data_IF_704798363936
#
_entry.id   IF_704798363936
#
_cell.length_a   1.000
_cell.length_b   1.000
_cell.length_c   1.000
_cell.angle_alpha   90.00
_cell.angle_beta   90.00
_cell.angle_gamma   90.00
#
_symmetry.space_group_name_H-M   'P 1'
#
loop_
_entity.id
_entity.type
_entity.pdbx_description
1 polymer ?
#
# COMPACT_ATOMS: atom_id res chain seq x y z
N UNK A 1 -2.64 -25.70 -15.57
CA UNK A 1 -3.25 -24.41 -15.53
C UNK A 1 -4.06 -23.73 -14.59
N UNK A 2 -5.22 -24.52 -14.46
CA UNK A 2 -6.40 -24.20 -14.04
C UNK A 2 -6.31 -24.57 -12.77
N UNK A 3 -5.53 -25.97 -12.49
CA UNK A 3 -5.71 -26.75 -11.48
C UNK A 3 -4.76 -25.51 -10.32
N UNK A 4 -3.60 -25.24 -10.60
CA UNK A 4 -2.68 -24.74 -9.98
C UNK A 4 -3.37 -23.15 -9.68
N UNK A 5 -3.71 -22.68 -10.35
CA UNK A 5 -4.27 -21.41 -10.05
C UNK A 5 -5.60 -21.40 -9.12
N UNK A 6 -5.92 -22.89 -9.16
CA UNK A 6 -7.46 -23.32 -8.16
C UNK A 6 -6.54 -23.73 -7.04
N UNK A 7 -5.65 -24.21 -6.47
CA UNK A 7 -4.75 -24.58 -5.57
C UNK A 7 -4.44 -23.20 -5.04
N UNK A 8 -3.61 -22.54 -5.39
CA UNK A 8 -2.98 -21.11 -5.01
C UNK A 8 -4.54 -20.12 -4.39
N UNK A 9 -5.52 -20.47 -4.80
CA UNK A 9 -6.48 -19.95 -4.23
C UNK A 9 -7.32 -20.82 -3.19
N UNK A 10 -7.20 -21.10 -3.28
CA UNK A 10 -7.98 -22.46 -1.72
C UNK A 10 -6.74 -22.07 -0.78
N UNK A 11 -5.03 -22.20 -0.84
CA UNK A 11 -4.40 -22.16 -0.02
C UNK A 11 -4.72 -20.71 0.66
N UNK A 12 -4.45 -19.78 0.02
CA UNK A 12 -5.42 -18.26 0.28
C UNK A 12 -6.81 -18.47 0.84
N UNK A 13 -7.90 -18.71 0.69
CA UNK A 13 -9.12 -19.26 1.03
C UNK A 13 -8.69 -19.91 2.70
N UNK A 14 -8.32 -20.80 2.60
CA UNK A 14 -8.48 -22.22 3.80
C UNK A 14 -6.68 -21.89 4.93
N UNK A 15 -6.20 -21.08 4.52
CA UNK A 15 -5.06 -20.58 5.17
C UNK A 15 -4.25 -21.60 5.68
N UNK A 16 -4.23 -22.91 4.74
CA UNK A 16 -3.38 -24.21 5.51
C UNK A 16 -1.95 -24.14 6.44
N UNK A 17 -2.31 -24.69 7.61
CA UNK A 17 -1.09 -24.81 8.42
C UNK A 17 0.66 -24.50 8.11
N UNK A 18 0.51 -25.89 6.79
CA UNK A 18 2.20 -25.65 6.67
C UNK A 18 2.11 -25.56 5.03
N UNK A 19 1.30 -24.88 4.43
CA UNK A 19 2.00 -23.97 2.95
C UNK A 19 1.97 -23.00 3.50
N UNK A 20 2.93 -22.34 2.26
CA UNK A 20 3.55 -20.72 1.76
C UNK A 20 2.28 -20.10 1.93
N UNK A 21 2.35 -19.35 2.31
CA UNK A 21 1.09 -18.38 2.68
C UNK A 21 1.11 -16.77 2.75
N UNK A 22 1.02 -15.99 1.46
CA UNK A 22 1.37 -13.98 1.24
C UNK A 22 -0.12 -13.48 1.92
N UNK A 23 0.61 -13.16 3.12
CA UNK A 23 -0.75 -12.12 4.48
C UNK A 23 -0.89 -11.13 3.81
N UNK A 24 -0.22 -10.26 2.58
CA UNK A 24 -0.60 -8.31 2.57
C UNK A 24 -1.10 -8.71 0.99
N UNK A 25 -2.54 -9.04 0.63
CA UNK A 25 -3.02 -8.86 -0.49
C UNK A 25 -3.18 -7.85 -1.13
N UNK A 26 -2.90 -6.61 -0.50
CA UNK A 26 -3.55 -5.62 -0.69
C UNK A 26 -3.31 -5.20 -2.15
N UNK A 27 -4.44 -4.43 -2.80
CA UNK A 27 -4.09 -4.04 -4.29
C UNK A 27 -3.22 -2.75 -4.49
N UNK A 28 -2.59 -2.78 -5.59
CA UNK A 28 -1.41 -1.57 -5.27
C UNK A 28 -1.66 -0.63 -6.25
N UNK A 29 -1.75 0.69 -5.55
CA UNK A 29 -2.27 1.87 -6.13
C UNK A 29 -1.55 2.26 -7.93
N UNK A 30 -2.61 2.94 -8.69
CA UNK A 30 -2.63 3.64 -10.09
C UNK A 30 -2.34 5.15 -9.92
N UNK A 31 -2.01 5.25 -11.08
CA UNK A 31 -2.41 6.76 -11.49
C UNK A 31 -3.46 6.84 -12.38
N UNK A 32 -4.76 7.43 -12.40
CA UNK A 32 -5.90 6.93 -13.36
C UNK A 32 -5.51 8.77 -14.12
N UNK A 33 -5.47 8.48 -15.32
CA UNK A 33 -5.77 9.68 -16.34
C UNK A 33 -7.69 9.75 -16.33
N UNK A 34 -8.23 10.48 -16.20
CA UNK A 34 -9.68 10.53 -16.69
C UNK A 34 -10.11 10.38 -17.98
N UNK A 35 -11.46 10.09 -18.22
CA UNK A 35 -12.14 10.26 -19.90
C UNK A 35 -13.03 11.64 -19.64
N UNK A 36 -12.49 12.59 -19.81
CA UNK A 36 -12.90 14.05 -19.73
C UNK A 36 -12.79 14.74 -20.82
N UNK A 37 -13.43 15.96 -21.22
CA UNK A 37 -12.55 16.71 -22.43
C UNK A 37 -11.55 17.75 -21.94
N UNK A 38 -11.24 17.76 -20.59
CA UNK A 38 -10.02 17.97 -19.71
C UNK A 38 -9.74 17.16 -18.51
N UNK A 39 -8.88 16.06 -18.92
CA UNK A 39 -8.66 14.67 -17.69
C UNK A 39 -8.08 15.44 -16.65
N UNK A 40 -8.53 14.53 -15.65
CA UNK A 40 -8.05 14.93 -14.27
C UNK A 40 -7.14 14.45 -13.89
N UNK A 41 -5.72 14.09 -13.46
CA UNK A 41 -4.92 12.93 -12.98
C UNK A 41 -5.11 12.78 -11.54
N UNK A 42 -5.42 11.29 -11.20
CA UNK A 42 -5.54 11.24 -9.66
C UNK A 42 -4.90 10.02 -9.13
N UNK A 43 -4.88 9.72 -8.32
CA UNK A 43 -4.32 8.14 -7.66
C UNK A 43 -6.00 7.27 -7.18
N UNK A 44 -5.93 6.03 -8.11
CA UNK A 44 -6.85 4.92 -7.82
C UNK A 44 -6.47 4.12 -7.50
N UNK A 45 -7.12 3.28 -6.86
CA UNK A 45 -7.15 1.78 -5.99
C UNK A 45 -8.10 1.44 -6.06
N UNK A 46 -7.81 -0.56 -6.52
CA UNK A 46 -8.85 -1.39 -6.48
C UNK A 46 -9.42 -1.41 -7.67
N UNK A 47 -10.44 -2.15 -8.51
CA UNK A 47 -10.85 -2.48 -9.76
C UNK A 47 -11.03 -1.33 -10.74
N UNK A 48 -10.51 -1.32 -11.96
CA UNK A 48 -10.61 -0.84 -12.82
C UNK A 48 -11.69 -0.09 -13.61
N UNK A 49 -12.91 0.49 -13.08
CA UNK A 49 -13.99 0.25 -13.62
C UNK A 49 -14.58 1.87 -14.35
N UNK A 50 -13.62 2.48 -13.67
CA UNK A 50 -13.96 4.01 -14.63
C UNK A 50 -13.36 3.72 -15.77
N UNK A 51 -13.54 4.49 -16.65
CA UNK A 51 -13.13 4.94 -18.49
C UNK A 51 -12.21 5.91 -17.85
N UNK A 52 -10.82 5.93 -18.94
CA UNK A 52 -9.66 5.99 -18.56
C UNK A 52 -8.77 5.44 -18.79
N UNK A 53 -7.53 5.95 -18.72
CA UNK A 53 -6.14 5.36 -18.57
C UNK A 53 -5.63 5.52 -17.76
N UNK A 54 -5.13 4.23 -17.13
CA UNK A 54 -4.40 3.84 -15.75
C UNK A 54 -3.08 3.33 -16.00
N UNK A 55 -1.98 3.88 -15.22
CA UNK A 55 -0.50 3.86 -15.00
C UNK A 55 -0.04 3.30 -13.79
N UNK A 56 0.45 2.08 -13.90
CA UNK A 56 0.44 1.29 -12.71
C UNK A 56 1.28 0.02 -13.05
N UNK A 57 1.39 -1.16 -11.84
CA UNK A 57 0.72 -0.84 -10.42
C UNK A 57 2.64 -0.06 -9.85
N UNK A 58 2.30 1.22 -8.85
CA UNK A 58 3.13 1.58 -8.02
C UNK A 58 3.38 1.11 -6.49
N UNK A 59 4.59 0.86 -6.59
CA UNK A 59 4.72 -0.04 -5.02
C UNK A 59 4.18 0.57 -3.56
N UNK A 60 3.47 1.97 -3.62
CA UNK A 60 2.88 2.72 -2.57
C UNK A 60 1.94 3.82 -2.78
N UNK A 61 1.16 4.32 -1.85
CA UNK A 61 0.54 5.33 -2.40
C UNK A 61 1.38 6.63 -2.18
N UNK A 62 2.63 6.44 -1.28
CA UNK A 62 3.13 7.07 -0.75
C UNK A 62 4.39 7.68 -2.57
N UNK A 63 4.83 6.87 -3.41
CA UNK A 63 5.13 6.97 -4.68
C UNK A 63 4.31 7.51 -5.54
N UNK A 64 2.95 7.03 -5.98
CA UNK A 64 2.01 7.53 -6.54
C UNK A 64 1.74 9.08 -5.97
N UNK A 65 1.51 9.58 -5.36
CA UNK A 65 1.61 11.12 -4.37
C UNK A 65 2.89 11.98 -4.74
N UNK A 66 4.08 11.63 -5.48
CA UNK A 66 5.35 11.73 -5.77
C UNK A 66 5.05 12.12 -6.89
N UNK A 67 4.96 11.04 -7.90
CA UNK A 67 4.61 11.24 -9.23
C UNK A 67 3.74 12.10 -9.51
N UNK A 68 2.28 12.33 -9.10
CA UNK A 68 1.26 13.40 -9.10
C UNK A 68 1.95 14.82 -8.80
N UNK A 69 2.58 15.18 -7.94
CA UNK A 69 3.15 15.93 -7.59
C UNK A 69 3.93 16.48 -8.76
N UNK A 70 4.85 15.58 -9.21
CA UNK A 70 5.76 16.03 -9.96
C UNK A 70 5.22 16.52 -11.76
N UNK A 71 4.06 15.33 -11.74
CA UNK A 71 3.35 15.71 -12.95
C UNK A 71 2.79 16.80 -13.45
N UNK A 72 2.39 16.82 -12.43
CA UNK A 72 1.25 18.25 -12.09
C UNK A 72 2.65 19.58 -12.12
N UNK A 73 3.84 19.40 -11.46
CA UNK A 73 4.72 20.76 -11.80
C UNK A 73 5.29 20.93 -13.26
N UNK A 74 5.53 19.39 -13.92
CA UNK A 74 5.75 19.73 -15.44
C UNK A 74 4.55 19.60 -16.51
N UNK A 75 3.32 19.23 -16.18
CA UNK A 75 2.20 19.10 -17.36
C UNK A 75 1.01 20.27 -17.09
N UNK A 76 0.90 20.46 -15.55
CA UNK A 76 0.35 21.41 -15.07
C UNK A 76 -0.97 20.95 -15.30
N UNK A 77 -1.36 19.63 -15.22
CA UNK A 77 -2.66 19.16 -14.73
C UNK A 77 -2.93 19.25 -13.88
N UNK A 78 -4.54 19.37 -14.05
CA UNK A 78 -5.40 19.46 -12.92
C UNK A 78 -6.11 17.93 -11.97
N UNK A 79 -6.20 18.02 -10.85
CA UNK A 79 -6.33 16.63 -9.42
C UNK A 79 -7.33 17.00 -9.42
N UNK A 80 -8.65 18.77 -9.32
CA UNK A 80 -9.97 18.60 -9.08
C UNK A 80 -10.89 17.89 -9.55
N UNK A 81 -11.82 17.27 -8.69
CA UNK A 81 -13.19 16.51 -9.10
C UNK A 81 -13.81 17.35 -10.76
N UNK A 82 -14.80 16.99 -10.72
CA UNK A 82 -15.83 17.53 -11.80
C UNK A 82 -16.91 18.42 -11.12
N UNK A 83 -16.75 18.10 -10.27
CA UNK A 83 -17.96 19.07 -10.07
C UNK A 83 -17.03 20.44 -9.08
N UNK A 84 -15.91 20.67 -8.65
CA UNK A 84 -14.79 21.29 -7.90
C UNK A 84 -15.12 22.33 -10.07
N UNK A 85 -14.38 21.54 -10.49
CA UNK A 85 -13.94 22.11 -11.79
C UNK A 85 -14.96 23.03 -12.77
N UNK A 86 -16.48 22.27 -12.42
CA UNK A 86 -17.48 22.66 -13.25
C UNK A 86 -18.19 24.33 -12.47
N UNK A 87 -17.82 24.08 -10.95
CA UNK A 87 -18.18 25.37 -9.96
C UNK A 87 -17.23 26.54 -10.00
N UNK A 88 -15.92 25.85 -10.77
CA UNK A 88 -15.22 27.51 -11.06
C UNK A 88 -15.18 28.75 -11.29
N UNK A 89 -15.12 29.59 -10.61
CA UNK A 89 -15.39 31.21 -11.12
C UNK A 89 -14.09 32.14 -11.18
N UNK A 90 -13.03 31.28 -10.52
CA UNK A 90 -11.58 32.50 -11.03
C UNK A 90 -10.64 30.90 -10.10
N UNK A 91 -9.31 31.11 -10.95
CA UNK A 91 -8.39 30.06 -10.56
C UNK A 91 -7.95 30.04 -9.36
N UNK A 92 -7.22 28.45 -8.84
CA UNK A 92 -7.34 28.23 -7.79
C UNK A 92 -5.90 28.47 -7.17
N UNK A 93 -5.56 27.74 -5.73
CA UNK A 93 -4.39 28.25 -5.23
C UNK A 93 -3.22 27.27 -6.17
N UNK A 94 -3.28 26.10 -7.00
CA UNK A 94 -2.95 25.09 -7.20
C UNK A 94 -2.19 26.08 -9.14
N UNK A 95 -3.06 26.71 -9.50
CA UNK A 95 -2.85 27.59 -10.48
C UNK A 95 -1.38 28.57 -10.22
N UNK A 96 -2.09 29.75 -9.39
CA UNK A 96 -1.22 30.32 -8.64
C UNK A 96 0.73 30.07 -8.51
N UNK A 97 0.26 28.60 -8.11
CA UNK A 97 1.72 28.21 -8.00
C UNK A 97 2.09 27.07 -8.75
N UNK A 98 1.43 27.70 -10.13
CA UNK A 98 2.30 27.02 -11.29
C UNK A 98 1.96 25.30 -11.22
N UNK A 99 0.67 24.68 -10.63
CA UNK A 99 0.99 23.26 -10.66
C UNK A 99 -0.29 22.92 -11.31
N UNK A 100 -1.56 23.67 -12.25
CA UNK A 100 -2.33 23.49 -12.81
C UNK A 100 -2.20 24.83 -13.83
N UNK A 101 -3.15 24.92 -15.07
CA UNK A 101 -2.95 25.52 -16.17
C UNK A 101 -4.33 26.32 -16.20
N UNK A 102 -5.28 25.81 -15.05
CA UNK A 102 -6.43 26.60 -14.74
C UNK A 102 -7.20 26.29 -15.94
N UNK A 103 -7.69 25.05 -16.47
CA UNK A 103 -8.82 24.96 -17.47
C UNK A 103 -10.03 25.24 -17.39
N UNK A 104 -10.32 25.04 -15.61
CA UNK A 104 -11.91 25.83 -15.47
C UNK A 104 -12.35 27.24 -15.41
N UNK A 105 -11.38 27.83 -16.34
CA UNK A 105 -11.70 29.32 -16.19
C UNK A 105 -10.93 29.70 -17.30
N UNK A 106 -11.11 28.79 -18.41
CA UNK A 106 -10.80 29.09 -19.89
C UNK A 106 -8.75 29.48 -20.29
N UNK A 107 -8.07 29.56 -18.99
CA UNK A 107 -6.88 29.89 -19.41
C UNK A 107 -5.85 29.47 -19.84
N UNK A 108 -6.62 28.09 -20.44
CA UNK A 108 -5.83 26.93 -21.64
C UNK A 108 -6.69 26.92 -22.47
N UNK A 109 -6.81 26.53 -23.60
CA UNK A 109 -7.40 25.86 -24.34
C UNK A 109 -7.60 24.30 -24.63
N UNK A 110 -8.48 23.97 -24.76
CA UNK A 110 -8.98 22.26 -24.49
C UNK A 110 -7.83 21.18 -25.28
N UNK A 111 -6.99 21.95 -26.69
CA UNK A 111 -6.22 21.39 -27.74
C UNK A 111 -4.98 21.45 -26.77
N UNK A 112 -4.21 22.77 -26.46
CA UNK A 112 -3.12 22.73 -25.53
C UNK A 112 -3.09 21.87 -24.47
N UNK A 113 -4.56 22.12 -23.64
CA UNK A 113 -4.60 20.47 -22.47
C UNK A 113 -4.34 19.45 -22.56
N UNK A 114 -5.31 18.63 -24.10
CA UNK A 114 -5.10 17.54 -24.68
C UNK A 114 -3.62 17.57 -25.02
N UNK A 115 -2.26 18.56 -25.33
CA UNK A 115 -1.14 17.91 -25.49
C UNK A 115 -0.35 17.61 -24.40
N UNK A 116 -0.15 18.75 -23.52
CA UNK A 116 0.02 18.41 -21.82
C UNK A 116 -0.50 17.53 -21.22
N UNK A 117 -1.67 16.66 -21.78
CA UNK A 117 -2.05 15.75 -21.33
C UNK A 117 -1.57 14.14 -21.79
N UNK A 118 -1.07 14.36 -23.28
CA UNK A 118 -0.55 13.52 -24.23
C UNK A 118 1.01 13.48 -24.00
N UNK A 119 1.46 14.73 -23.54
CA UNK A 119 3.05 14.53 -23.04
C UNK A 119 3.06 13.88 -21.65
N UNK A 120 2.07 14.14 -20.88
CA UNK A 120 2.20 13.10 -19.38
C UNK A 120 2.08 11.69 -19.44
N UNK A 121 0.76 11.07 -20.27
CA UNK A 121 0.98 9.87 -20.91
C UNK A 121 2.19 9.46 -21.46
N UNK A 122 3.20 10.22 -22.30
CA UNK A 122 3.82 9.36 -23.39
C UNK A 122 5.18 9.37 -22.04
N UNK A 123 5.10 10.57 -21.14
CA UNK A 123 6.05 10.24 -19.70
C UNK A 123 5.50 8.93 -18.94
N UNK A 124 4.56 8.87 -18.72
CA UNK A 124 3.99 7.85 -17.84
C UNK A 124 4.19 6.16 -18.89
N UNK A 125 4.48 6.27 -20.35
CA UNK A 125 4.41 5.12 -20.91
C UNK A 125 6.54 5.21 -21.39
N UNK A 126 6.84 5.89 -20.41
CA UNK A 126 8.60 6.39 -21.00
C UNK A 126 9.32 6.48 -22.18
N UNK A 127 8.74 6.74 -22.73
CA UNK A 127 8.70 8.21 -23.60
C UNK A 127 9.16 9.53 -23.09
N UNK A 128 10.12 9.18 -22.02
CA UNK A 128 10.59 10.73 -21.38
C UNK A 128 11.86 11.55 -22.23
N UNK A 129 12.54 10.54 -22.99
CA UNK A 129 13.21 11.55 -23.66
C UNK A 129 13.04 12.72 -24.44
N UNK A 130 12.26 12.19 -25.08
CA UNK A 130 11.62 12.97 -26.54
C UNK A 130 10.75 13.99 -26.01
N UNK A 131 10.33 13.79 -24.43
CA UNK A 131 9.52 15.23 -24.10
C UNK A 131 10.90 16.40 -23.57
N UNK A 132 11.97 15.76 -23.03
CA UNK A 132 13.16 17.04 -22.50
C UNK A 132 13.43 17.06 -23.98
N UNK A 133 14.04 16.37 -24.70
CA UNK A 133 13.81 17.05 -26.63
C UNK A 133 13.09 18.28 -26.63
N UNK A 134 12.25 18.15 -26.43
CA UNK A 134 10.77 18.93 -27.14
C UNK A 134 10.91 19.97 -26.10
N UNK A 135 10.83 20.19 -25.06
CA UNK A 135 10.90 21.35 -23.61
C UNK A 135 12.52 21.96 -23.55
N UNK A 136 13.41 20.90 -24.19
CA UNK A 136 14.64 21.69 -24.53
C UNK A 136 14.63 22.74 -25.63
N UNK A 137 13.92 22.34 -27.02
CA UNK A 137 14.23 23.20 -28.16
C UNK A 137 12.94 24.36 -27.86
N UNK A 138 11.79 23.88 -27.13
CA UNK A 138 11.32 25.31 -27.16
C UNK A 138 11.62 26.50 -26.27
N UNK A 139 12.50 25.98 -25.20
CA UNK A 139 13.36 26.64 -24.46
C UNK A 139 14.06 27.56 -24.56
N UNK A 140 15.07 26.63 -25.86
CA UNK A 140 15.88 27.44 -26.89
C UNK A 140 15.51 28.42 -27.38
N UNK A 141 14.28 28.23 -28.00
CA UNK A 141 13.29 29.06 -28.66
C UNK A 141 12.76 30.32 -27.98
N UNK A 142 11.60 30.58 -26.75
CA UNK A 142 11.91 31.28 -26.00
C UNK A 142 12.69 31.91 -25.25
N UNK A 143 14.15 31.46 -25.27
CA UNK A 143 15.11 32.80 -25.28
C UNK A 143 15.58 33.44 -26.10
N UNK A 144 15.50 32.97 -27.43
CA UNK A 144 15.84 33.87 -28.45
C UNK A 144 14.65 34.40 -28.83
N UNK A 145 13.48 34.19 -28.69
CA UNK A 145 12.65 35.54 -28.82
C UNK A 145 12.88 36.59 -27.01
N UNK A 146 13.72 36.35 -26.41
CA UNK A 146 13.68 36.88 -25.24
C UNK A 146 12.60 37.05 -24.24
N UNK A 147 12.24 35.76 -24.62
CA UNK A 147 11.33 35.58 -23.56
C UNK A 147 10.91 34.68 -22.21
N UNK A 148 12.20 35.30 -21.52
CA UNK A 148 12.66 35.05 -20.42
C UNK A 148 12.22 34.03 -18.98
N UNK A 149 11.03 34.56 -18.83
CA UNK A 149 10.50 33.96 -18.20
C UNK A 149 9.71 32.61 -18.49
N UNK A 150 9.56 32.36 -19.79
CA UNK A 150 8.53 31.55 -20.59
C UNK A 150 9.74 30.62 -20.26
N UNK A 151 11.21 30.92 -20.85
CA UNK A 151 12.21 30.00 -20.95
C UNK A 151 12.88 29.47 -19.50
N UNK A 152 12.58 30.15 -18.59
CA UNK A 152 13.27 29.90 -17.06
C UNK A 152 11.63 29.05 -16.75
N UNK A 153 10.36 28.83 -16.73
CA UNK A 153 9.68 28.07 -16.95
C UNK A 153 9.79 26.60 -17.37
N UNK A 154 10.46 26.92 -18.44
CA UNK A 154 10.70 25.55 -19.22
C UNK A 154 11.75 24.61 -18.72
N UNK A 155 12.34 25.48 -18.41
CA UNK A 155 14.26 25.30 -17.81
C UNK A 155 13.61 24.44 -16.54
N UNK A 156 12.85 24.60 -15.73
CA UNK A 156 12.25 24.31 -14.31
C UNK A 156 11.56 23.20 -14.55
N UNK A 157 10.60 23.12 -15.36
CA UNK A 157 9.58 22.00 -15.73
C UNK A 157 10.88 20.75 -16.39
N UNK A 158 11.66 21.01 -17.12
CA UNK A 158 12.59 20.16 -17.51
C UNK A 158 13.66 19.70 -16.21
N UNK A 159 14.34 20.24 -15.48
CA UNK A 159 14.75 19.88 -14.13
C UNK A 159 13.93 18.83 -13.27
N UNK A 160 12.66 19.36 -12.91
CA UNK A 160 11.92 18.35 -12.60
C UNK A 160 11.65 16.99 -13.03
N UNK A 161 11.74 16.85 -14.42
CA UNK A 161 11.67 15.74 -14.98
C UNK A 161 12.72 15.24 -14.76
N UNK A 162 14.14 15.79 -14.58
CA UNK A 162 15.32 15.14 -14.64
C UNK A 162 15.38 14.32 -13.14
N UNK A 163 14.95 15.37 -12.21
CA UNK A 163 14.63 14.52 -10.69
C UNK A 163 13.42 13.90 -10.45
N UNK A 164 12.97 13.24 -11.35
CA UNK A 164 12.19 11.92 -11.23
C UNK A 164 12.92 10.77 -11.95
N UNK A 165 13.73 11.18 -12.25
CA UNK A 165 14.72 10.24 -13.10
C UNK A 165 15.65 9.45 -12.31
N UNK A 166 16.24 10.43 -11.53
CA UNK A 166 18.07 10.43 -10.88
C UNK A 166 17.07 9.92 -9.35
N UNK A 167 15.82 10.51 -8.84
CA UNK A 167 15.37 10.12 -7.64
C UNK A 167 15.19 8.28 -7.43
N UNK A 168 15.20 7.64 -8.67
CA UNK A 168 14.57 6.44 -8.83
C UNK A 168 15.64 5.03 -9.02
N UNK A 169 17.18 5.28 -8.29
CA UNK A 169 18.02 4.81 -7.85
C UNK A 169 18.62 3.74 -8.57
N UNK A 170 17.87 2.66 -9.31
CA UNK A 170 17.81 1.58 -10.37
C UNK A 170 17.04 1.37 -11.55
N UNK A 171 17.70 2.45 -12.47
CA UNK A 171 16.62 2.26 -14.08
C UNK A 171 17.38 1.68 -14.58
N UNK A 172 16.93 0.43 -15.15
CA UNK A 172 17.47 -0.59 -16.16
C UNK A 172 17.21 -0.04 -17.86
N UNK A 173 18.24 -0.22 -18.41
CA UNK A 173 18.46 0.26 -19.74
C UNK A 173 18.02 -0.69 -20.66
N UNK A 174 17.82 -2.31 -20.55
CA UNK A 174 17.51 -3.25 -21.00
C UNK A 174 16.31 -4.21 -20.57
N UNK A 175 15.91 -3.17 -19.43
CA UNK A 175 14.35 -3.73 -18.92
C UNK A 175 13.61 -2.58 -19.59
N UNK A 176 12.09 -2.95 -20.09
CA UNK A 176 10.86 -1.93 -20.39
C UNK A 176 9.83 -2.12 -19.10
N UNK A 177 9.66 -3.80 -19.09
CA UNK A 177 8.28 -3.77 -18.23
C UNK A 177 8.17 -5.23 -17.59
N UNK A 178 9.01 -5.23 -16.33
CA UNK A 178 9.16 -6.21 -15.87
C UNK A 178 8.62 -6.07 -14.24
N UNK A 179 8.66 -7.36 -13.55
CA UNK A 179 8.68 -7.11 -12.17
C UNK A 179 9.83 -8.35 -11.81
N UNK A 180 10.74 -7.49 -10.74
CA UNK A 180 11.78 -8.17 -10.27
C UNK A 180 11.29 -8.52 -9.24
N UNK A 181 11.52 -9.89 -8.86
CA UNK A 181 10.88 -10.66 -7.60
C UNK A 181 12.16 -11.73 -6.98
N UNK A 182 12.60 -10.94 -5.87
CA UNK A 182 14.16 -11.68 -4.92
C UNK A 182 13.36 -12.44 -3.56
N UNK A 183 14.04 -13.17 -3.41
CA UNK A 183 13.97 -13.92 -2.11
C UNK A 183 14.78 -13.96 -1.83
N UNK A 184 15.11 -14.01 0.07
CA UNK A 184 15.87 -14.21 0.90
C UNK A 184 14.94 -15.11 1.66
N UNK A 185 15.77 -15.61 2.48
CA UNK A 185 15.04 -16.80 3.33
C UNK A 185 16.43 -17.22 4.14
N UNK A 186 16.03 -17.22 5.44
CA UNK A 186 16.87 -17.62 6.65
C UNK A 186 15.75 -17.78 8.37
N UNK A 187 16.88 -18.53 8.64
CA UNK A 187 16.07 -19.45 9.73
C UNK A 187 14.41 -19.14 9.68
N UNK A 188 13.83 -19.91 9.00
CA UNK A 188 12.42 -20.10 8.63
C UNK A 188 11.92 -19.36 8.58
N UNK A 189 12.00 -17.89 8.46
CA UNK A 189 11.76 -16.85 7.60
C UNK A 189 12.34 -15.94 6.37
N UNK A 190 11.28 -15.63 5.50
CA UNK A 190 11.17 -15.67 4.48
C UNK A 190 10.85 -13.73 4.08
N UNK A 191 11.66 -12.75 3.51
CA UNK A 191 11.68 -12.09 2.66
C UNK A 191 11.67 -11.91 1.27
N UNK A 192 10.22 -11.89 0.47
CA UNK A 192 9.77 -11.45 -0.86
C UNK A 192 9.93 -9.94 -1.17
N UNK A 193 10.98 -9.84 -2.28
CA UNK A 193 10.78 -8.00 -2.19
C UNK A 193 10.69 -8.13 -3.83
N UNK A 194 10.05 -7.37 -4.07
CA UNK A 194 9.15 -7.27 -5.57
C UNK A 194 9.50 -4.92 -5.86
N UNK A 195 10.62 -5.20 -7.52
CA UNK A 195 10.73 -3.92 -7.57
C UNK A 195 9.74 -4.15 -9.24
N UNK A 196 9.22 -2.83 -9.60
CA UNK A 196 7.92 -2.30 -10.34
C UNK A 196 8.96 -1.87 -11.35
N UNK A 197 8.79 -2.22 -12.59
CA UNK A 197 9.92 -1.69 -13.92
C UNK A 197 8.82 -1.55 -14.83
N UNK A 198 8.28 -0.33 -14.82
CA UNK A 198 7.96 0.15 -16.24
C UNK A 198 7.98 1.27 -16.80
N UNK A 199 8.12 0.99 -18.19
CA UNK A 199 8.79 1.70 -19.00
C UNK A 199 10.30 2.33 -18.79
N UNK A 200 11.19 1.33 -18.67
CA UNK A 200 12.52 1.55 -18.45
C UNK A 200 12.42 2.27 -16.80
N UNK A 201 12.11 2.45 -16.29
CA UNK A 201 11.95 2.91 -14.91
C UNK A 201 11.40 2.20 -13.28
N UNK A 202 12.03 2.55 -12.49
CA UNK A 202 12.12 1.53 -11.42
C UNK A 202 10.46 2.44 -10.60
N UNK A 203 9.38 1.72 -10.43
CA UNK A 203 8.25 2.57 -10.01
C UNK A 203 8.17 2.08 -8.36
N UNK A 204 9.07 1.61 -7.79
CA UNK A 204 9.29 1.47 -6.50
C UNK A 204 9.59 0.11 -5.99
N UNK A 205 9.40 -0.36 -4.99
CA UNK A 205 9.82 -2.00 -4.66
C UNK A 205 8.68 -1.62 -3.27
N UNK A 206 8.49 -3.22 -3.12
CA UNK A 206 7.72 -3.50 -1.60
C UNK A 206 8.26 -5.24 -1.16
N UNK A 207 8.42 -5.03 0.15
CA UNK A 207 8.39 -6.00 1.06
C UNK A 207 7.25 -6.65 1.02
N UNK A 208 7.48 -8.40 1.39
CA UNK A 208 6.59 -9.11 1.62
C UNK A 208 7.30 -10.37 2.48
N UNK A 209 6.72 -10.71 3.33
CA UNK A 209 7.10 -12.12 4.52
C UNK A 209 6.13 -12.54 4.50
N UNK A 210 5.95 -13.84 3.72
CA UNK A 210 5.00 -15.02 3.99
C UNK A 210 5.17 -15.86 4.90
N UNK A 211 4.43 -16.78 5.47
CA UNK A 211 4.54 -17.98 6.40
C UNK A 211 5.44 -18.67 5.64
N UNK A 212 5.94 -19.49 5.74
CA UNK A 212 7.22 -20.34 5.52
C UNK A 212 6.75 -21.56 7.01
N UNK A 213 7.45 -22.49 6.36
CA UNK A 213 8.06 -23.60 7.04
C UNK A 213 8.88 -24.20 7.45
N UNK A 214 10.05 -24.64 8.41
CA UNK A 214 10.93 -24.82 8.72
C UNK A 214 12.19 -25.16 7.92
N UNK A 215 11.39 -26.49 6.57
CA UNK A 215 11.90 -26.90 6.01
C UNK A 215 11.59 -26.67 4.38
N UNK A 216 11.60 -25.49 4.62
CA UNK A 216 10.40 -25.54 2.93
C UNK A 216 11.86 -24.07 1.90
N UNK A 217 11.89 -24.86 0.66
CA UNK A 217 13.30 -24.39 -0.58
C UNK A 217 12.72 -23.26 -1.26
N UNK A 218 13.69 -22.64 -1.29
CA UNK A 218 13.69 -21.08 -1.83
C UNK A 218 13.27 -21.09 -2.80
N UNK A 219 12.96 -21.97 -3.89
CA UNK A 219 12.33 -22.68 -5.05
C UNK A 219 10.52 -22.59 -5.18
N UNK A 220 10.63 -23.54 -3.77
CA UNK A 220 9.08 -23.41 -3.00
C UNK A 220 8.40 -22.53 -3.29
N UNK A 221 8.82 -21.54 -1.93
CA UNK A 221 8.31 -20.20 -1.60
C UNK A 221 8.52 -19.09 -2.66
N UNK A 222 9.79 -19.43 -3.52
CA UNK A 222 9.07 -18.55 -4.46
C UNK A 222 7.44 -19.21 -5.87
N UNK A 223 8.03 -19.81 -6.00
CA UNK A 223 6.52 -20.22 -6.52
C UNK A 223 5.36 -19.78 -6.25
N UNK A 224 5.27 -20.00 -4.92
CA UNK A 224 3.85 -20.23 -4.06
C UNK A 224 3.73 -18.27 -4.05
N UNK A 225 4.55 -17.98 -3.77
CA UNK A 225 4.38 -16.69 -3.49
C UNK A 225 3.75 -15.95 -5.22
N UNK A 226 4.54 -16.40 -5.89
CA UNK A 226 4.45 -15.96 -7.18
C UNK A 226 3.17 -15.91 -7.89
N UNK A 227 2.38 -17.39 -7.74
CA UNK A 227 1.19 -17.97 -7.62
C UNK A 227 -0.13 -17.05 -7.14
N UNK A 228 0.32 -16.78 -5.70
CA UNK A 228 -0.74 -16.44 -5.37
C UNK A 228 -0.60 -14.30 -5.14
N UNK A 229 0.62 -13.90 -5.63
CA UNK A 229 0.88 -12.80 -5.62
C UNK A 229 0.07 -12.15 -6.99
N UNK A 230 0.29 -13.05 -8.18
CA UNK A 230 -0.71 -12.64 -9.34
C UNK A 230 -1.94 -13.30 -9.44
N UNK A 231 -2.31 -13.93 -8.33
CA UNK A 231 -4.41 -14.30 -8.40
C UNK A 231 -4.86 -13.30 -8.69
N UNK A 232 -4.71 -12.04 -8.07
CA UNK A 232 -5.42 -10.60 -8.08
C UNK A 232 -4.43 -9.58 -9.09
N UNK A 233 -3.71 -9.81 -9.38
CA UNK A 233 -2.66 -9.08 -9.97
C UNK A 233 -2.91 -9.39 -11.45
N UNK A 234 -2.37 -8.08 -12.19
CA UNK A 234 -2.16 -8.48 -13.61
C UNK A 234 -0.40 -8.58 -13.47
N UNK A 235 -0.01 -9.51 -13.89
CA UNK A 235 1.33 -10.16 -14.17
C UNK A 235 2.03 -8.91 -15.69
N UNK A 236 3.00 -8.51 -15.34
CA UNK A 236 4.01 -7.63 -16.37
C UNK A 236 4.38 -8.88 -17.77
N UNK A 237 4.99 -8.22 -18.57
CA UNK A 237 5.72 -9.11 -19.94
C UNK A 237 6.31 -9.73 -19.60
N UNK A 238 7.73 -9.39 -18.24
CA UNK A 238 8.43 -9.92 -17.88
C UNK A 238 8.78 -10.69 -16.57
N UNK A 239 8.83 -11.75 -15.99
CA UNK A 239 8.79 -11.81 -14.45
C UNK A 239 10.39 -12.26 -14.55
N UNK A 240 11.64 -11.66 -13.59
CA UNK A 240 12.64 -11.87 -13.41
C UNK A 240 13.00 -12.09 -11.97
N UNK A 241 13.48 -13.24 -11.48
CA UNK A 241 13.47 -14.28 -10.06
C UNK A 241 14.66 -14.41 -9.93
N UNK A 242 14.90 -14.37 -8.46
CA UNK A 242 16.21 -14.97 -7.79
C UNK A 242 16.70 -16.30 -7.64
N UNK A 243 15.65 -16.99 -7.90
CA UNK A 243 15.79 -18.53 -7.98
C UNK A 243 15.01 -19.12 -9.22
N UNK A 244 14.87 -20.32 -9.52
CA UNK A 244 14.46 -21.21 -10.46
C UNK A 244 13.33 -21.66 -9.51
N UNK A 245 12.01 -21.75 -10.49
CA UNK A 245 11.02 -22.19 -9.75
C UNK A 245 10.58 -24.13 -10.38
N UNK A 246 10.24 -24.94 -9.81
CA UNK A 246 10.20 -26.09 -10.46
C UNK A 246 9.12 -25.91 -11.38
N UNK A 247 7.60 -25.60 -11.74
CA UNK A 247 6.88 -25.16 -12.65
C UNK A 247 7.20 -24.03 -13.51
N UNK A 248 8.04 -23.69 -13.88
CA UNK A 248 8.05 -22.53 -14.38
C UNK A 248 7.42 -22.14 -15.94
N UNK A 249 7.14 -23.30 -16.66
CA UNK A 249 6.64 -23.30 -18.05
C UNK A 249 5.31 -23.31 -17.48
N UNK A 250 4.59 -24.19 -16.83
CA UNK A 250 3.14 -24.09 -16.19
C UNK A 250 2.47 -22.85 -16.20
N UNK A 251 3.45 -22.23 -14.70
CA UNK A 251 3.66 -20.97 -14.44
C UNK A 251 3.73 -19.51 -15.25
N UNK A 252 4.52 -19.68 -16.71
CA UNK A 252 4.32 -18.91 -17.57
C UNK A 252 2.96 -19.02 -18.45
N UNK A 253 2.41 -19.90 -18.22
CA UNK A 253 1.31 -20.91 -19.10
C UNK A 253 0.10 -19.67 -18.32
N UNK A 254 -0.19 -20.01 -16.79
CA UNK A 254 -1.12 -19.73 -16.58
C UNK A 254 -1.08 -18.27 -16.64
N UNK A 255 -0.18 -17.26 -16.19
CA UNK A 255 0.06 -15.98 -16.03
C UNK A 255 -0.20 -15.48 -17.43
N UNK A 256 0.60 -16.01 -18.55
CA UNK A 256 0.21 -15.94 -19.48
C UNK A 256 -1.39 -15.53 -20.28
N UNK A 257 -1.88 -16.96 -20.15
CA UNK A 257 -3.76 -16.73 -20.28
C UNK A 257 -4.36 -16.04 -19.39
N UNK A 258 -3.77 -15.66 -18.11
CA UNK A 258 -4.42 -14.49 -17.44
C UNK A 258 -4.43 -12.93 -17.79
N UNK A 259 -3.35 -12.41 -18.45
CA UNK A 259 -2.49 -11.65 -18.89
C UNK A 259 -3.26 -11.58 -20.43
N UNK A 260 -3.66 -12.15 -21.24
CA UNK A 260 -4.29 -12.32 -22.12
C UNK A 260 -2.86 -12.17 -23.19
N UNK A 261 -2.07 -12.31 -22.74
CA UNK A 261 -0.43 -11.73 -23.89
C UNK A 261 0.66 -12.97 -23.23
N UNK A 262 1.71 -13.25 -24.29
CA UNK A 262 3.08 -13.93 -23.39
C UNK A 262 3.28 -13.26 -22.42
N UNK A 263 4.07 -13.58 -21.73
CA UNK A 263 4.43 -13.65 -20.20
C UNK A 263 6.06 -14.34 -20.30
N UNK A 264 6.88 -13.57 -19.53
CA UNK A 264 8.10 -14.36 -20.06
C UNK A 264 8.46 -14.59 -18.49
N UNK A 265 9.25 -15.65 -17.95
CA UNK A 265 9.86 -15.68 -16.62
C UNK A 265 11.58 -16.34 -17.28
N UNK A 266 12.04 -15.55 -16.07
CA UNK A 266 13.55 -15.91 -15.97
C UNK A 266 14.59 -15.39 -15.03
N UNK A 267 15.53 -16.59 -14.57
CA UNK A 267 16.86 -16.15 -13.79
C UNK A 267 17.72 -16.11 -14.82
N UNK A 268 18.59 -14.73 -14.49
CA UNK A 268 19.70 -13.97 -15.01
C UNK A 268 20.62 -15.28 -14.34
N UNK A 269 21.86 -14.59 -14.84
CA UNK A 269 22.89 -15.62 -14.55
C UNK A 269 24.26 -14.57 -14.80
N UNK A 270 23.97 -13.02 -15.81
CA UNK A 270 24.52 -12.74 -15.91
C UNK A 270 24.12 -11.09 -16.60
N UNK A 271 25.18 -10.13 -16.54
CA UNK A 271 24.86 -8.82 -17.46
C UNK A 271 23.57 -8.15 -15.95
N UNK A 272 22.88 -7.02 -16.97
CA UNK A 272 22.69 -5.88 -16.34
C UNK A 272 21.02 -7.00 -15.47
N UNK A 273 20.36 -7.60 -16.07
CA UNK A 273 19.21 -8.13 -15.32
C UNK A 273 20.32 -8.97 -13.86
N UNK A 274 21.05 -9.94 -14.29
CA UNK A 274 21.68 -10.39 -12.67
C UNK A 274 21.78 -9.38 -11.77
N UNK A 275 22.78 -8.64 -12.54
CA UNK A 275 22.96 -7.55 -11.08
C UNK A 275 21.97 -6.46 -10.58
N UNK A 276 20.75 -6.19 -10.97
CA UNK A 276 19.73 -5.66 -10.60
C UNK A 276 19.00 -6.64 -9.93
N UNK A 277 18.61 -8.32 -9.94
CA UNK A 277 18.17 -9.35 -9.00
C UNK A 277 19.42 -9.26 -8.36
N UNK A 278 20.55 -9.46 -7.63
CA UNK A 278 21.54 -9.59 -6.74
C UNK A 278 21.52 -8.58 -5.94
N UNK A 279 21.27 -7.53 -6.66
CA UNK A 279 20.60 -5.78 -5.67
C UNK A 279 19.64 -6.11 -5.22
N UNK A 280 18.29 -6.10 -5.90
CA UNK A 280 17.09 -6.68 -5.11
C UNK A 280 17.22 -7.76 -3.88
N UNK A 281 17.90 -8.95 -3.89
CA UNK A 281 18.48 -10.08 -3.11
C UNK A 281 19.23 -9.37 -1.63
N UNK A 282 19.74 -8.63 -1.95
CA UNK A 282 20.20 -7.47 -0.73
C UNK A 282 19.84 -7.66 -0.11
N UNK A 283 18.80 -6.42 -0.86
CA UNK A 283 17.46 -5.63 0.26
C UNK A 283 16.87 -6.27 0.52
N UNK A 284 16.18 -7.83 -0.05
CA UNK A 284 15.41 -8.43 0.71
C UNK A 284 15.76 -8.95 1.97
N UNK A 285 17.42 -9.09 2.11
CA UNK A 285 18.27 -9.74 3.03
C UNK A 285 18.49 -9.06 4.06
N UNK A 286 18.64 -7.50 4.13
CA UNK A 286 18.72 -6.28 4.71
C UNK A 286 16.54 -6.10 5.54
N UNK A 287 16.10 -6.21 4.60
CA UNK A 287 14.83 -6.05 5.10
C UNK A 287 14.35 -7.07 5.94
N UNK A 288 14.85 -8.01 5.74
CA UNK A 288 14.47 -9.28 6.54
C UNK A 288 15.12 -9.27 8.29
N UNK A 289 16.66 -8.67 8.27
CA UNK A 289 17.25 -8.63 9.33
C UNK A 289 16.80 -7.73 10.34
N UNK A 290 16.31 -6.59 9.52
CA UNK A 290 15.53 -5.16 10.09
C UNK A 290 14.02 -6.12 10.86
N UNK A 291 12.92 -7.04 10.18
CA UNK A 291 12.15 -7.42 10.89
C UNK A 291 12.35 -8.19 11.69
N UNK A 292 13.46 -8.94 11.92
CA UNK A 292 13.58 -9.74 13.09
C UNK A 292 14.14 -9.35 13.98
N UNK A 293 14.72 -8.07 13.62
CA UNK A 293 15.54 -7.08 15.44
C UNK A 293 14.28 -6.65 15.44
N UNK A 294 13.05 -6.11 14.74
CA UNK A 294 12.08 -5.29 15.37
C UNK A 294 10.88 -6.40 15.87
N UNK A 295 10.91 -7.92 15.70
CA UNK A 295 9.97 -8.90 16.14
C UNK A 295 10.60 -9.37 17.54
N UNK A 296 12.16 -9.12 17.56
CA UNK A 296 12.70 -9.50 18.85
C UNK A 296 12.68 -8.87 19.49
N UNK A 297 12.66 -7.19 19.68
CA UNK A 297 12.39 -6.27 20.27
C UNK A 297 11.70 -6.04 21.05
N UNK A 298 10.10 -6.30 19.54
CA UNK A 298 8.45 -6.48 20.35
C UNK A 298 8.39 -7.98 21.53
N UNK A 299 9.04 -9.05 21.27
CA UNK A 299 8.71 -10.23 21.87
C UNK A 299 9.39 -9.85 23.20
N UNK A 300 10.64 -8.70 23.43
CA UNK A 300 11.13 -8.73 24.61
C UNK A 300 10.21 -7.71 25.32
N UNK A 301 9.41 -6.64 24.77
CA UNK A 301 8.69 -5.47 25.59
C UNK A 301 7.48 -6.33 25.78
N UNK A 302 6.76 -7.37 25.04
CA UNK A 302 5.69 -8.24 25.73
C UNK A 302 6.06 -8.81 27.21
N UNK A 303 7.21 -9.25 27.19
CA UNK A 303 7.97 -10.04 28.43
C UNK A 303 7.58 -8.69 29.73
N UNK A 304 8.14 -7.60 29.34
CA UNK A 304 7.96 -6.43 30.30
C UNK A 304 6.31 -6.22 30.62
N UNK A 305 5.64 -6.25 29.49
CA UNK A 305 4.47 -5.98 29.73
C UNK A 305 3.68 -7.46 30.81
N UNK A 306 4.12 -8.76 30.47
CA UNK A 306 3.61 -9.57 31.32
C UNK A 306 4.25 -9.15 32.55
N UNK A 307 5.33 -8.99 32.82
CA UNK A 307 6.06 -8.99 34.22
C UNK A 307 5.34 -7.61 34.80
N UNK A 308 4.89 -6.21 34.08
CA UNK A 308 4.33 -5.24 34.96
C UNK A 308 3.09 -5.43 35.29
N UNK A 309 1.92 -6.72 34.68
CA UNK A 309 1.06 -6.64 34.76
C UNK A 309 0.48 -7.84 35.66
N UNK A 310 2.08 -9.10 35.92
CA UNK A 310 1.33 -10.32 36.73
C UNK A 310 0.79 -11.10 35.58
N UNK A 311 1.28 -11.08 34.51
CA UNK A 311 0.65 -12.40 33.53
C UNK A 311 1.24 -13.55 33.61
N UNK A 312 0.92 -14.37 33.30
CA UNK A 312 1.52 -15.77 33.70
C UNK A 312 2.44 -15.97 32.17
N UNK A 313 2.05 -15.32 31.17
CA UNK A 313 2.74 -15.14 29.65
C UNK A 313 2.47 -13.81 29.07
N UNK A 314 3.39 -13.61 28.02
CA UNK A 314 3.71 -12.42 27.60
C UNK A 314 2.52 -12.69 26.45
N UNK A 315 1.63 -11.64 26.54
CA UNK A 315 -0.24 -11.37 26.23
C UNK A 315 -0.01 -11.03 24.56
N UNK A 316 -0.81 -12.48 23.88
CA UNK A 316 -0.48 -12.61 22.37
C UNK A 316 -1.83 -11.28 21.74
N UNK A 317 -2.33 -11.07 22.24
CA UNK A 317 -3.74 -10.31 22.18
C UNK A 317 -3.92 -8.90 23.53
N UNK A 318 -3.25 -8.22 23.11
CA UNK A 318 -3.77 -6.83 24.01
C UNK A 318 -5.03 -5.81 23.22
N UNK A 319 -5.72 -5.13 23.99
CA UNK A 319 -7.15 -4.35 23.48
C UNK A 319 -6.38 -2.96 24.63
N UNK A 320 -6.69 -2.29 23.80
CA UNK A 320 -6.67 -0.50 24.35
C UNK A 320 -8.20 0.50 23.69
N UNK A 321 -8.28 0.58 24.92
CA UNK A 321 -10.15 1.46 24.96
C UNK A 321 -9.44 3.22 24.90
N UNK A 322 -10.15 3.83 24.54
CA UNK A 322 -10.37 5.56 24.82
C UNK A 322 -11.49 5.95 23.87
N UNK A 323 -12.35 6.57 24.77
CA UNK A 323 -13.36 7.27 24.54
C UNK A 323 -13.28 9.17 24.16
N UNK A 324 -13.64 9.35 23.17
CA UNK A 324 -13.58 10.79 22.41
C UNK A 324 -14.93 11.41 22.13
N UNK A 325 -15.48 12.74 23.05
CA UNK A 325 -16.23 13.61 22.50
C UNK A 325 -16.05 15.08 22.17
N UNK A 326 -17.14 15.66 21.08
CA UNK A 326 -16.86 17.01 21.30
C UNK A 326 -18.16 17.64 21.92
N UNK A 327 -17.79 18.00 23.22
CA UNK A 327 -18.93 19.20 23.93
C UNK A 327 -19.91 17.71 24.24
N UNK A 328 -20.17 16.82 24.73
CA UNK A 328 -21.08 16.03 24.73
C UNK A 328 -21.55 15.41 23.08
N UNK A 329 -21.25 16.06 22.04
CA UNK A 329 -21.79 15.55 20.88
C UNK A 329 -20.44 14.27 19.84
N UNK A 330 -20.94 13.73 19.28
CA UNK A 330 -20.38 13.05 18.18
C UNK A 330 -19.56 12.07 19.28
N UNK A 331 -19.82 11.14 19.72
CA UNK A 331 -19.14 10.34 20.78
C UNK A 331 -18.75 9.31 20.32
N UNK A 332 -17.77 8.25 20.56
CA UNK A 332 -16.84 7.71 19.71
C UNK A 332 -15.95 6.90 20.60
N UNK A 333 -16.04 5.52 20.93
CA UNK A 333 -15.17 4.94 21.40
C UNK A 333 -14.10 4.33 20.31
N UNK A 334 -12.72 3.86 21.14
CA UNK A 334 -11.93 3.82 19.62
C UNK A 334 -11.16 2.36 20.25
N UNK A 335 -11.21 1.23 19.19
CA UNK A 335 -10.15 0.26 20.15
C UNK A 335 -8.74 0.05 19.29
N UNK A 336 -7.64 0.12 20.26
CA UNK A 336 -6.43 -0.57 19.04
C UNK A 336 -6.16 -1.56 19.41
N UNK A 337 -5.35 -2.49 18.90
CA UNK A 337 -5.23 -3.92 18.95
C UNK A 337 -3.11 -3.95 19.04
N UNK A 338 -2.84 -4.54 19.51
CA UNK A 338 -1.67 -5.04 19.73
C UNK A 338 -1.46 -6.36 20.02
N UNK A 339 -0.08 -7.07 19.47
CA UNK A 339 0.33 -8.44 19.40
C UNK A 339 1.85 -8.61 19.36
N UNK A 340 2.25 -9.65 19.46
CA UNK A 340 3.56 -10.72 18.75
C UNK A 340 4.43 -9.58 17.45
N UNK A 341 3.35 -9.33 16.92
CA UNK A 341 3.66 -8.07 15.36
C UNK A 341 3.47 -6.94 15.24
N UNK A 342 3.46 -6.52 16.96
CA UNK A 342 2.82 -4.98 17.03
C UNK A 342 1.84 -4.70 16.71
N UNK A 343 1.15 -3.36 16.22
CA UNK A 343 -0.07 -2.84 16.42
C UNK A 343 -0.43 -3.58 14.82
N UNK A 344 -2.00 -4.17 15.43
CA UNK A 344 -3.03 -5.32 14.58
C UNK A 344 -3.77 -4.21 13.84
N UNK A 345 -3.62 -3.65 13.13
CA UNK A 345 -4.13 -1.91 12.18
C UNK A 345 -5.65 -2.97 11.69
N UNK A 346 -6.09 -3.85 11.13
CA UNK A 346 -7.11 -4.76 10.78
C UNK A 346 -7.90 -5.13 11.48
N UNK A 347 -7.47 -4.69 13.07
CA UNK A 347 -8.62 -5.32 14.23
C UNK A 347 -8.88 -3.75 14.77
N UNK A 348 -8.46 -2.95 14.59
CA UNK A 348 -8.77 -1.58 14.90
C UNK A 348 -10.78 -1.54 15.28
N UNK A 349 -10.99 -1.13 15.97
CA UNK A 349 -12.37 -0.92 15.87
C UNK A 349 -12.93 0.47 16.16
N UNK A 350 -14.04 1.35 15.52
CA UNK A 350 -14.92 2.64 15.77
C UNK A 350 -16.00 1.86 16.42
N UNK A 351 -16.03 2.68 17.71
CA UNK A 351 -17.59 2.32 17.89
C UNK A 351 -18.35 3.48 18.12
N UNK A 352 -19.03 4.10 16.84
CA UNK A 352 -20.17 5.31 17.06
C UNK A 352 -21.49 4.56 18.62
N UNK A 353 -21.35 5.70 19.31
CA UNK A 353 -22.34 6.02 21.54
C UNK A 353 -23.45 5.74 20.61
N UNK A 354 -24.56 5.17 21.01
CA UNK A 354 -25.58 4.95 20.23
C UNK A 354 -26.67 5.68 21.60
N UNK A 355 -26.49 4.59 22.87
CA UNK A 355 -26.90 5.40 23.72
C UNK A 355 -27.85 6.51 24.36
N UNK A 356 -29.08 6.26 24.10
CA UNK A 356 -29.90 7.92 24.26
C UNK A 356 -30.05 7.76 25.57
N UNK A 357 -29.46 6.82 26.62
CA UNK A 357 -29.98 7.51 27.67
C UNK A 357 -28.43 8.20 28.58
N UNK A 358 -27.53 8.20 27.24
CA UNK A 358 -26.46 8.93 28.15
C UNK A 358 -26.59 10.61 28.47
N UNK A 359 -26.12 11.13 28.97
CA UNK A 359 -25.83 12.12 29.47
C UNK A 359 -24.66 12.59 28.71
N UNK A 360 -24.62 13.70 28.37
CA UNK A 360 -23.49 14.69 27.42
C UNK A 360 -22.37 14.50 28.10
N UNK A 361 -21.21 14.14 28.11
CA UNK A 361 -20.38 13.49 28.62
C UNK A 361 -19.97 12.44 29.63
N UNK A 362 -20.57 11.62 29.74
CA UNK A 362 -20.87 10.39 30.46
C UNK A 362 -19.80 9.44 29.94
N UNK A 363 -18.65 9.50 30.34
CA UNK A 363 -17.53 8.36 29.91
C UNK A 363 -17.40 7.29 30.07
N UNK A 364 -17.98 6.78 31.69
CA UNK A 364 -18.04 5.65 32.16
C UNK A 364 -19.55 5.05 31.02
N UNK A 365 -20.29 5.19 30.86
CA UNK A 365 -21.53 5.10 30.19
C UNK A 365 -20.91 4.78 28.63
N UNK A 366 -20.25 5.73 28.27
CA UNK A 366 -20.11 4.96 27.09
C UNK A 366 -18.69 4.02 26.86
N UNK A 367 -18.28 4.10 27.83
CA UNK A 367 -17.08 3.04 28.20
C UNK A 367 -17.44 1.64 27.99
N UNK A 368 -19.11 1.74 29.04
CA UNK A 368 -19.99 0.61 28.93
C UNK A 368 -20.38 -0.08 27.82
N UNK A 369 -20.87 1.10 26.98
CA UNK A 369 -21.67 0.73 25.64
C UNK A 369 -20.74 0.17 24.80
N UNK A 370 -19.05 0.60 25.25
CA UNK A 370 -18.10 -0.09 23.91
C UNK A 370 -17.76 -1.74 24.36
N UNK A 371 -17.48 -1.72 25.58
CA UNK A 371 -17.39 -3.27 25.96
C UNK A 371 -18.49 -4.39 26.37
N UNK A 372 -19.78 -3.68 26.24
CA UNK A 372 -20.72 -4.54 26.42
C UNK A 372 -20.90 -4.85 24.89
N UNK A 373 -20.96 -4.50 23.66
CA UNK A 373 -20.80 -4.43 22.40
C UNK A 373 -19.67 -5.70 22.09
N UNK A 374 -18.46 -5.20 22.76
CA UNK A 374 -17.53 -6.08 22.18
C UNK A 374 -17.58 -7.47 23.19
N UNK A 375 -18.18 -7.64 24.28
CA UNK A 375 -18.13 -9.14 24.60
C UNK A 375 -19.33 -9.24 24.25
N UNK A 376 -20.42 -9.12 24.13
CA UNK A 376 -21.46 -9.71 23.04
C UNK A 376 -20.61 -10.23 21.54
N UNK A 377 -19.99 -9.61 21.11
CA UNK A 377 -19.62 -9.88 19.91
C UNK A 377 -18.66 -11.51 20.25
N UNK A 378 -17.58 -10.74 20.69
CA UNK A 378 -16.64 -11.80 21.41
C UNK A 378 -17.23 -13.41 21.81
N UNK A 379 -18.19 -13.63 22.30
CA UNK A 379 -19.23 -14.51 22.56
C UNK A 379 -20.34 -15.04 21.69
N UNK A 380 -20.69 -14.10 20.64
CA UNK A 380 -20.81 -14.94 19.73
C UNK A 380 -20.09 -15.71 18.53
N UNK A 381 -18.68 -14.70 18.36
CA UNK A 381 -17.84 -15.12 17.39
C UNK A 381 -17.14 -16.16 17.67
N UNK A 382 -16.49 -16.24 19.04
CA UNK A 382 -15.74 -16.94 19.44
C UNK A 382 -15.89 -17.54 21.02
N UNK A 383 -16.80 -18.41 21.12
CA UNK A 383 -17.52 -18.47 22.35
C UNK A 383 -16.60 -19.37 23.35
N UNK A 384 -15.89 -20.48 22.10
CA UNK A 384 -14.98 -21.47 22.83
C UNK A 384 -13.32 -20.84 22.98
N UNK A 385 -13.75 -19.54 22.46
CA UNK A 385 -12.03 -18.86 22.88
C UNK A 385 -10.50 -19.47 21.94
N UNK A 386 -11.16 -19.90 21.12
CA UNK A 386 -10.19 -20.63 20.04
C UNK A 386 -9.49 -19.92 18.98
N UNK A 387 -10.13 -18.86 18.20
CA UNK A 387 -10.29 -17.84 17.50
C UNK A 387 -8.83 -17.39 17.47
N UNK A 388 -8.61 -16.70 19.28
CA UNK A 388 -7.62 -16.00 19.25
C UNK A 388 -8.07 -14.29 18.69
N UNK A 389 -9.78 -14.62 19.46
CA UNK A 389 -10.16 -12.79 19.28
C UNK A 389 -10.09 -12.08 20.46
N UNK A 390 -10.30 -13.45 21.67
CA UNK A 390 -10.21 -12.70 22.94
C UNK A 390 -8.89 -12.01 23.19
N UNK A 391 -8.87 -11.09 24.24
CA UNK A 391 -7.64 -10.06 24.33
C UNK A 391 -7.66 -10.95 25.71
N UNK A 392 -5.81 -10.96 26.04
CA UNK A 392 -4.84 -11.40 27.19
C UNK A 392 -4.73 -9.95 28.15
N UNK A 393 -5.45 -9.38 27.23
CA UNK A 393 -4.68 -8.43 28.71
C UNK A 393 -5.91 -6.68 28.13
N UNK A 394 -6.52 -6.24 28.76
CA UNK A 394 -6.88 -4.89 28.55
C UNK A 394 -6.56 -3.71 29.04
N UNK A 395 -6.44 -2.53 27.99
CA UNK A 395 -6.41 -1.45 28.82
C UNK A 395 -7.12 -0.37 28.92
N UNK A 396 -7.69 0.20 29.44
CA UNK A 396 -8.37 1.30 29.81
C UNK A 396 -7.69 2.39 30.01
N UNK A 397 -7.90 3.71 28.56
CA UNK A 397 -7.36 4.93 28.59
C UNK A 397 -8.45 5.94 29.61
N UNK A 398 -8.01 5.74 31.12
CA UNK A 398 -8.94 6.26 32.34
C UNK A 398 -8.47 6.36 33.42
N UNK A 399 -9.22 6.52 34.58
CA UNK A 399 -9.06 6.81 35.60
C UNK A 399 -10.13 5.62 36.63
N UNK A 400 -9.69 5.54 38.47
CA UNK A 400 -10.52 4.22 39.00
C UNK A 400 -11.87 3.95 38.25
N UNK A 401 -12.64 5.16 38.06
CA UNK A 401 -14.21 4.89 37.58
C UNK A 401 -14.31 4.38 35.99
N UNK A 402 -13.74 4.55 35.44
CA UNK A 402 -13.68 4.08 33.95
C UNK A 402 -13.22 2.37 33.99
N UNK A 403 -12.13 1.69 35.07
CA UNK A 403 -11.86 0.63 35.63
C UNK A 403 -13.14 0.04 35.93
N UNK A 404 -13.38 0.55 37.22
CA UNK A 404 -14.68 0.13 38.01
C UNK A 404 -15.89 0.07 36.80
N UNK A 405 -16.75 0.38 36.04
CA UNK A 405 -17.34 0.27 34.91
C UNK A 405 -16.93 -0.30 33.61
N UNK A 406 -15.93 -0.48 33.60
CA UNK A 406 -15.92 -2.20 32.66
C UNK A 406 -15.49 -3.21 33.36
N UNK A 407 -15.13 -3.04 35.05
CA UNK A 407 -15.20 -4.64 35.68
C UNK A 407 -16.50 -4.87 36.08
N UNK A 408 -17.36 -4.26 36.20
CA UNK A 408 -19.40 -4.46 36.17
C UNK A 408 -19.84 -4.90 34.85
N UNK A 409 -19.13 -4.74 33.79
CA UNK A 409 -19.67 -5.07 32.38
C UNK A 409 -18.85 -6.92 32.48
N UNK A 410 -17.53 -6.53 32.93
CA UNK A 410 -16.72 -7.78 32.53
C UNK A 410 -17.48 -9.26 33.78
N UNK A 411 -18.15 -8.49 34.57
CA UNK A 411 -18.70 -9.42 35.42
C UNK A 411 -20.40 -9.70 35.02
N UNK A 412 -20.52 -8.64 34.60
CA UNK A 412 -22.24 -9.40 33.75
C UNK A 412 -22.04 -9.99 32.64
N UNK A 413 -21.10 -10.40 31.96
CA UNK A 413 -20.57 -11.42 30.79
C UNK A 413 -19.98 -12.35 31.59
N UNK A 414 -19.25 -12.79 31.89
CA UNK A 414 -18.56 -13.79 32.96
C UNK A 414 -17.28 -13.90 32.65
N UNK A 415 -16.85 -12.93 32.27
CA UNK A 415 -15.03 -12.91 31.58
C UNK A 415 -14.19 -12.42 32.42
N UNK A 416 -14.29 -11.95 33.81
CA UNK A 416 -13.10 -11.50 34.72
C UNK A 416 -11.94 -12.39 34.66
N UNK A 417 -11.80 -13.22 34.46
CA UNK A 417 -10.58 -14.15 34.23
C UNK A 417 -9.73 -13.12 33.10
N UNK A 418 -10.67 -12.18 32.17
CA UNK A 418 -9.03 -11.73 31.36
C UNK A 418 -8.54 -9.84 32.80
N UNK A 419 -7.14 -9.97 32.81
CA UNK A 419 -6.56 -8.99 32.84
C UNK A 419 -6.44 -7.40 32.70
N UNK A 420 -6.48 -6.78 33.51
CA UNK A 420 -7.04 -5.33 33.07
C UNK A 420 -6.16 -4.52 34.08
#
# INVERSE_FOLDING_TARGET
>A
TEALLLEQNLIKQLKPKFNVLLRDDKSFPNIQVTDHAYPMIRKHRGAKKEKGAYYGPFASAGAVNRTLSQLQKVFQLRNCADTMFEGRTRPCLLHQIKRCSAPCVGKISEADYAESVRDAERFLSGRSTKIQEKLAGEMQAASEAMEFERAASLRDRIRALTQVQTAQGINPRTVDEADLIALHLENGQACVQVFFIRAGQNWGNRDFYPRVGEDVEAAEVLEAFVGQFYDSKEPPKQLILSHAIENADLMVEALGQKAGRKVSLLVPQRGEKAELIESATRNARESLGRKMAETATQAKLLRGVAEAFGLDRPPARIEVYDNSHIQGAHAVGAMIVAGPEGFMKSHYRKFNIRGDDLTPGDDFGMMKEVLTRRFKRLLKEDPEREKGLWPDLLLIDGGAGQVSAVAEIMREYGVEDIPM
#
